data_IF_071819705005
#
_entry.id   IF_071819705005
#
_cell.length_a   1.000
_cell.length_b   1.000
_cell.length_c   1.000
_cell.angle_alpha   90.00
_cell.angle_beta   90.00
_cell.angle_gamma   90.00
#
_symmetry.space_group_name_H-M   'P 1'
#
loop_
_entity.id
_entity.type
_entity.pdbx_description
1 polymer ?
#
# COMPACT_ATOMS: atom_id res chain seq x y z
N UNK A 1 4.19 -1.99 -1.59
CA UNK A 1 5.01 -1.42 -2.84
C UNK A 1 3.49 -3.21 -3.21
N UNK A 2 3.82 -3.74 -5.10
CA UNK A 2 3.35 -4.30 -5.17
C UNK A 2 4.22 -5.12 -6.25
N UNK A 3 4.86 -6.43 -5.62
CA UNK A 3 5.36 -7.10 -6.75
C UNK A 3 5.32 -7.96 -7.75
N UNK A 4 5.53 -7.40 -8.55
CA UNK A 4 5.80 -7.93 -10.33
C UNK A 4 6.59 -9.10 -10.32
N UNK A 5 6.42 -10.21 -10.60
CA UNK A 5 6.97 -11.35 -10.70
C UNK A 5 7.83 -11.63 -12.05
N UNK A 6 8.93 -11.92 -11.98
CA UNK A 6 9.77 -12.60 -13.57
C UNK A 6 9.35 -13.03 -13.85
N UNK A 7 8.48 -13.40 -15.43
CA UNK A 7 7.81 -14.11 -15.72
C UNK A 7 9.19 -15.41 -15.96
N UNK A 8 9.84 -15.35 -17.10
CA UNK A 8 11.20 -15.95 -17.03
C UNK A 8 11.68 -16.77 -16.44
N UNK A 9 11.23 -16.28 -14.89
CA UNK A 9 12.28 -17.10 -13.48
C UNK A 9 10.92 -17.98 -12.88
N UNK A 10 9.51 -17.31 -13.11
CA UNK A 10 8.69 -17.86 -12.09
C UNK A 10 7.43 -18.82 -12.91
N UNK A 11 7.64 -18.69 -14.08
CA UNK A 11 6.62 -19.36 -14.98
C UNK A 11 7.00 -21.04 -15.25
N UNK A 12 6.39 -21.30 -15.37
CA UNK A 12 6.65 -23.07 -16.47
C UNK A 12 6.72 -22.78 -17.70
N UNK A 13 7.44 -23.37 -18.43
CA UNK A 13 7.56 -23.16 -19.83
C UNK A 13 7.33 -22.28 -20.43
N UNK A 14 7.52 -21.44 -19.87
CA UNK A 14 7.61 -19.76 -20.14
C UNK A 14 8.55 -19.43 -21.39
N UNK A 15 8.23 -19.21 -22.53
CA UNK A 15 9.17 -19.01 -23.62
C UNK A 15 8.67 -17.57 -24.66
N UNK A 16 10.08 -16.89 -24.96
CA UNK A 16 9.55 -16.25 -26.48
C UNK A 16 10.13 -16.68 -27.37
N UNK A 17 8.97 -15.99 -28.61
CA UNK A 17 9.54 -16.79 -29.70
C UNK A 17 8.86 -15.60 -30.84
N UNK A 18 9.53 -14.70 -31.67
CA UNK A 18 9.56 -14.09 -32.45
C UNK A 18 8.90 -12.55 -31.58
N UNK A 19 7.92 -11.95 -31.61
CA UNK A 19 6.74 -11.08 -30.78
C UNK A 19 6.21 -11.74 -29.63
N UNK A 20 5.97 -13.21 -29.95
CA UNK A 20 5.04 -13.81 -28.94
C UNK A 20 6.08 -14.24 -27.42
N UNK A 21 4.63 -13.77 -26.20
CA UNK A 21 4.97 -14.81 -25.38
C UNK A 21 4.22 -15.58 -24.90
N UNK A 22 4.67 -16.83 -24.67
CA UNK A 22 3.51 -18.31 -24.25
C UNK A 22 4.68 -18.77 -22.67
N UNK A 23 3.41 -19.49 -21.93
CA UNK A 23 3.27 -20.10 -20.89
C UNK A 23 2.75 -21.19 -20.51
N UNK A 24 3.05 -21.95 -19.75
CA UNK A 24 1.77 -23.07 -19.36
C UNK A 24 1.32 -22.40 -18.09
N UNK A 25 0.20 -22.48 -17.74
CA UNK A 25 -0.86 -22.43 -16.61
C UNK A 25 -0.87 -23.17 -16.15
N UNK A 26 -0.10 -23.41 -14.63
CA UNK A 26 0.13 -24.68 -13.51
C UNK A 26 -1.57 -24.94 -13.43
N UNK A 27 -3.05 -24.33 -12.93
CA UNK A 27 -4.01 -24.45 -13.23
C UNK A 27 -4.72 -25.56 -14.08
N UNK A 28 -4.02 -25.23 -15.22
CA UNK A 28 -4.70 -25.95 -16.40
C UNK A 28 -4.21 -27.48 -16.33
N UNK A 29 -4.67 -28.12 -17.66
CA UNK A 29 -4.25 -29.59 -18.13
C UNK A 29 -2.87 -28.94 -19.01
N UNK A 30 -1.71 -29.61 -18.90
CA UNK A 30 -0.53 -29.51 -19.33
C UNK A 30 -0.47 -29.45 -20.79
N UNK A 31 -1.45 -29.69 -21.65
CA UNK A 31 -1.99 -29.09 -22.76
C UNK A 31 -2.46 -27.85 -23.19
N UNK A 32 -2.67 -27.47 -21.82
CA UNK A 32 -3.29 -26.00 -22.07
C UNK A 32 -2.32 -24.90 -21.99
N UNK A 33 -1.75 -23.82 -22.85
CA UNK A 33 -0.82 -23.07 -23.07
C UNK A 33 -1.61 -21.41 -23.11
N UNK A 34 -1.36 -20.30 -22.48
CA UNK A 34 -1.49 -18.95 -22.65
C UNK A 34 -0.40 -18.37 -23.20
N UNK A 35 -0.65 -17.30 -24.64
CA UNK A 35 0.27 -16.68 -25.30
C UNK A 35 -0.50 -15.62 -25.33
N UNK A 36 0.48 -14.37 -25.70
CA UNK A 36 -0.01 -13.24 -26.45
C UNK A 36 1.51 -12.00 -26.89
N UNK A 37 1.24 -11.42 -27.21
CA UNK A 37 2.19 -10.86 -27.70
C UNK A 37 2.86 -9.65 -26.86
N UNK A 38 4.36 -10.14 -26.25
CA UNK A 38 5.06 -8.88 -25.22
C UNK A 38 5.70 -7.75 -25.97
N UNK A 39 5.68 -7.56 -27.71
CA UNK A 39 6.05 -6.49 -27.98
C UNK A 39 5.01 -6.13 -29.42
N UNK A 40 4.81 -5.10 -29.68
CA UNK A 40 4.53 -4.46 -30.85
C UNK A 40 4.70 -5.18 -31.92
N UNK A 41 4.73 -4.94 -33.33
CA UNK A 41 5.01 -4.94 -34.79
C UNK A 41 5.64 -3.99 -34.43
N UNK A 42 7.10 -3.50 -34.76
CA UNK A 42 7.75 -2.37 -35.19
C UNK A 42 8.02 -1.86 -36.81
N UNK A 43 8.30 -3.31 -37.09
CA UNK A 43 8.45 -3.07 -39.08
C UNK A 43 6.95 -4.27 -39.55
N UNK A 44 6.82 -3.30 -40.12
CA UNK A 44 5.49 -4.42 -41.55
C UNK A 44 6.01 -4.33 -42.47
N UNK A 45 6.14 -5.84 -42.99
CA UNK A 45 6.07 -6.09 -44.35
C UNK A 45 4.91 -6.13 -45.17
N UNK A 46 4.44 -4.90 -46.09
CA UNK A 46 3.67 -4.85 -47.23
C UNK A 46 4.20 -4.89 -48.67
N UNK A 47 3.39 -5.07 -49.51
CA UNK A 47 3.65 -5.33 -50.85
C UNK A 47 4.99 -4.22 -51.36
N UNK A 48 4.40 -3.14 -51.15
CA UNK A 48 5.08 -1.97 -51.22
C UNK A 48 6.65 -1.72 -50.70
N UNK A 49 7.20 -3.25 -49.66
CA UNK A 49 8.43 -2.99 -49.14
C UNK A 49 8.05 -2.70 -47.76
N UNK A 50 9.30 -2.99 -46.81
CA UNK A 50 9.23 -3.00 -44.86
C UNK A 50 8.65 -1.48 -44.61
N UNK A 51 8.01 -1.31 -43.74
CA UNK A 51 7.26 0.09 -43.26
C UNK A 51 7.64 0.34 -41.81
N UNK A 52 7.96 1.60 -41.37
CA UNK A 52 8.07 1.48 -40.30
C UNK A 52 6.67 1.79 -39.47
N UNK A 53 6.59 1.32 -38.09
CA UNK A 53 5.22 1.53 -37.00
C UNK A 53 5.53 2.92 -36.17
N UNK A 54 7.10 2.88 -35.86
CA UNK A 54 7.54 4.58 -35.81
C UNK A 54 8.15 5.83 -36.65
N UNK A 55 7.05 6.81 -36.49
CA UNK A 55 7.22 7.69 -37.15
C UNK A 55 8.07 9.42 -36.27
N UNK A 56 9.16 9.69 -36.85
CA UNK A 56 9.44 10.98 -36.23
C UNK A 56 9.49 12.38 -37.07
N UNK A 57 8.80 13.13 -36.35
CA UNK A 57 8.29 14.50 -37.25
C UNK A 57 9.16 15.20 -36.18
N UNK A 58 10.54 16.23 -36.79
CA UNK A 58 11.17 16.73 -36.78
C UNK A 58 11.23 18.35 -36.61
N UNK A 59 11.82 18.99 -35.75
CA UNK A 59 11.22 20.99 -36.42
C UNK A 59 12.69 21.30 -35.44
N UNK A 60 12.99 22.68 -35.81
CA UNK A 60 13.59 23.81 -34.83
C UNK A 60 13.56 23.65 -33.74
N UNK A 61 12.83 23.29 -33.16
CA UNK A 61 11.67 23.36 -31.71
C UNK A 61 11.82 21.96 -31.11
N UNK A 62 12.64 20.76 -31.20
CA UNK A 62 12.22 19.79 -30.55
C UNK A 62 11.46 18.43 -31.86
N UNK A 63 10.68 17.65 -31.40
CA UNK A 63 10.64 16.63 -32.06
C UNK A 63 9.56 15.91 -31.47
N UNK A 64 8.47 14.94 -32.47
CA UNK A 64 7.36 14.51 -32.33
C UNK A 64 7.69 12.96 -32.46
N UNK A 65 7.66 11.57 -31.62
CA UNK A 65 7.84 10.55 -31.91
C UNK A 65 6.78 9.79 -31.64
N UNK A 66 5.95 8.99 -32.93
CA UNK A 66 4.41 8.73 -33.21
C UNK A 66 4.51 7.15 -33.19
N UNK A 67 4.17 6.50 -32.40
CA UNK A 67 4.28 4.67 -32.70
C UNK A 67 2.75 4.33 -33.21
N UNK A 68 2.51 3.59 -34.21
CA UNK A 68 1.41 3.34 -34.69
C UNK A 68 1.38 1.80 -35.25
N UNK A 69 1.51 0.77 -34.33
CA UNK A 69 1.48 -0.32 -34.64
C UNK A 69 -0.32 -1.11 -34.91
N UNK A 70 -0.18 -1.59 -35.62
CA UNK A 70 -1.58 -2.27 -36.11
C UNK A 70 -1.30 -3.46 -34.90
N UNK A 71 -2.70 -4.36 -34.66
CA UNK A 71 -3.05 -5.27 -33.41
C UNK A 71 -2.91 -6.53 -34.37
N UNK A 72 -1.82 -7.17 -34.49
CA UNK A 72 -1.79 -7.84 -35.62
C UNK A 72 -1.57 -9.49 -34.48
N UNK A 73 -2.61 -10.22 -34.79
CA UNK A 73 -2.67 -11.79 -34.43
C UNK A 73 -0.98 -12.21 -34.09
N UNK A 74 -0.49 -13.13 -33.32
CA UNK A 74 0.81 -14.02 -33.32
C UNK A 74 0.27 -14.48 -33.84
N UNK A 75 2.01 -15.71 -34.80
CA UNK A 75 1.60 -17.02 -35.17
C UNK A 75 1.58 -17.70 -34.29
N UNK A 76 0.16 -18.49 -34.34
CA UNK A 76 0.03 -19.77 -33.28
C UNK A 76 0.59 -21.05 -33.38
N UNK A 77 0.87 -20.96 -34.78
CA UNK A 77 1.19 -22.55 -35.44
C UNK A 77 3.00 -22.64 -35.21
N UNK A 78 3.72 -21.07 -35.26
CA UNK A 78 4.82 -21.15 -34.71
C UNK A 78 5.36 -21.51 -33.27
N UNK A 79 4.31 -20.89 -32.67
CA UNK A 79 4.24 -21.56 -30.94
C UNK A 79 3.73 -23.10 -30.61
N UNK A 80 2.85 -23.35 -31.17
CA UNK A 80 2.31 -25.03 -31.08
C UNK A 80 3.88 -25.65 -31.66
N UNK A 81 4.45 -25.17 -32.69
CA UNK A 81 5.52 -26.41 -33.36
C UNK A 81 6.41 -26.36 -31.97
N UNK A 82 6.76 -24.60 -31.42
CA UNK A 82 7.94 -24.75 -30.40
C UNK A 82 7.43 -25.29 -29.42
N UNK A 83 6.15 -26.00 -28.60
CA UNK A 83 5.89 -27.14 -27.49
C UNK A 83 6.04 -27.96 -28.00
N UNK A 84 5.78 -28.55 -28.97
CA UNK A 84 5.87 -29.68 -29.64
C UNK A 84 7.54 -30.16 -29.44
N UNK A 85 7.94 -29.23 -30.02
CA UNK A 85 9.68 -29.57 -29.90
C UNK A 85 10.29 -29.61 -28.31
N UNK A 86 9.68 -29.02 -27.76
CA UNK A 86 10.35 -28.85 -26.11
C UNK A 86 9.58 -29.13 -25.03
N UNK A 87 8.36 -29.13 -25.21
CA UNK A 87 8.02 -29.69 -23.54
C UNK A 87 6.48 -30.48 -23.86
N UNK A 88 5.99 -30.98 -25.15
CA UNK A 88 4.76 -32.33 -25.07
C UNK A 88 5.12 -32.46 -26.54
N UNK A 89 6.04 -33.62 -26.45
CA UNK A 89 6.54 -34.46 -27.94
C UNK A 89 5.35 -35.36 -28.53
N UNK A 90 4.15 -35.81 -27.32
CA UNK A 90 3.26 -36.95 -27.61
C UNK A 90 2.64 -36.80 -28.25
N UNK A 91 2.01 -37.14 -29.10
CA UNK A 91 0.29 -36.86 -30.40
C UNK A 91 -0.43 -36.66 -29.52
N UNK A 92 -0.82 -35.56 -29.31
CA UNK A 92 -1.80 -34.93 -28.55
C UNK A 92 -2.48 -33.58 -29.36
N UNK A 93 -3.48 -33.47 -28.76
CA UNK A 93 -4.15 -31.83 -29.07
C UNK A 93 -3.38 -30.92 -28.09
N UNK A 94 -2.63 -29.53 -28.92
CA UNK A 94 -2.36 -28.94 -27.67
C UNK A 94 -3.18 -26.98 -27.80
N UNK A 95 -3.88 -26.67 -26.61
CA UNK A 95 -4.86 -25.76 -26.93
C UNK A 95 -4.35 -24.26 -26.33
N UNK A 96 -4.58 -23.59 -26.99
CA UNK A 96 -3.51 -21.78 -26.86
C UNK A 96 -5.01 -20.80 -26.63
N UNK A 97 -4.85 -20.53 -25.42
CA UNK A 97 -5.46 -19.59 -25.10
C UNK A 97 -5.33 -18.17 -25.36
N UNK A 98 -5.40 -17.00 -25.54
CA UNK A 98 -4.99 -14.93 -25.33
C UNK A 98 -5.28 -15.23 -24.34
N UNK A 99 -3.96 -14.63 -24.00
CA UNK A 99 -4.17 -14.06 -22.06
C UNK A 99 -4.61 -12.36 -22.44
N UNK A 100 -4.59 -12.10 -21.58
CA UNK A 100 -4.92 -10.48 -21.30
C UNK A 100 -3.72 -9.54 -21.24
N UNK A 101 -3.10 -9.30 -21.89
CA UNK A 101 -1.46 -9.11 -21.54
C UNK A 101 -1.72 -6.71 -22.25
N UNK A 102 -1.47 -6.43 -20.89
CA UNK A 102 -1.14 -5.04 -21.12
C UNK A 102 0.07 -4.22 -21.55
N UNK A 103 0.36 -4.03 -22.29
CA UNK A 103 1.49 -3.35 -23.20
C UNK A 103 1.54 -1.72 -22.86
N UNK A 104 3.24 -1.67 -22.08
CA UNK A 104 3.39 0.22 -22.05
C UNK A 104 4.55 -0.11 -22.61
N UNK A 105 4.64 1.31 -23.74
CA UNK A 105 5.87 1.18 -24.24
C UNK A 105 6.47 2.71 -24.51
N UNK A 106 8.16 2.12 -23.97
CA UNK A 106 8.97 3.36 -23.57
C UNK A 106 10.20 3.61 -24.57
N UNK A 107 10.57 4.87 -24.92
CA UNK A 107 11.43 5.12 -25.71
C UNK A 107 13.02 5.26 -24.29
N UNK A 108 13.68 4.52 -24.38
CA UNK A 108 15.02 4.89 -23.42
C UNK A 108 16.49 5.78 -24.04
N UNK A 109 16.22 6.46 -23.53
CA UNK A 109 17.44 7.30 -24.11
C UNK A 109 18.99 7.44 -23.02
N UNK A 110 19.90 6.33 -23.58
CA UNK A 110 21.66 6.79 -23.07
C UNK A 110 22.14 7.67 -22.71
N UNK A 111 22.90 7.98 -21.45
CA UNK A 111 23.00 9.04 -21.15
C UNK A 111 24.44 8.41 -20.55
N UNK A 112 26.07 9.24 -20.33
CA UNK A 112 27.00 8.65 -19.73
C UNK A 112 27.50 9.79 -18.48
N UNK A 113 27.21 8.83 -17.34
CA UNK A 113 27.18 7.27 -16.84
C UNK A 113 25.86 6.80 -17.39
N UNK A 114 25.42 5.39 -17.66
CA UNK A 114 24.77 4.72 -18.05
C UNK A 114 23.22 4.93 -16.81
N UNK A 115 23.99 5.05 -15.61
CA UNK A 115 22.45 5.43 -14.68
C UNK A 115 21.81 6.67 -14.97
N UNK A 116 22.50 7.33 -15.59
CA UNK A 116 21.98 8.51 -15.46
C UNK A 116 20.38 8.15 -17.03
N UNK A 117 20.60 7.12 -17.74
CA UNK A 117 19.75 6.79 -19.21
C UNK A 117 18.20 6.97 -18.24
N UNK A 118 17.04 7.16 -18.99
CA UNK A 118 15.89 7.35 -18.50
C UNK A 118 14.97 7.13 -19.73
N UNK A 119 13.87 6.83 -18.78
CA UNK A 119 12.56 5.96 -20.22
C UNK A 119 11.76 7.09 -20.24
N UNK A 120 11.16 7.17 -21.46
CA UNK A 120 10.29 8.56 -21.59
C UNK A 120 8.71 7.29 -22.42
N UNK A 121 7.70 7.40 -21.45
CA UNK A 121 6.69 6.86 -22.15
C UNK A 121 5.88 7.14 -23.51
N UNK A 122 4.89 6.31 -23.65
CA UNK A 122 4.08 6.55 -25.25
C UNK A 122 2.95 6.91 -24.53
N UNK A 123 2.60 8.19 -24.48
CA UNK A 123 0.90 8.44 -24.24
C UNK A 123 -0.07 8.15 -25.76
N UNK A 124 -1.08 7.98 -25.91
CA UNK A 124 -2.14 8.00 -26.48
C UNK A 124 -1.12 7.60 -27.93
N UNK A 125 0.72 6.60 -28.00
CA UNK A 125 0.76 6.32 -29.38
C UNK A 125 1.64 7.50 -29.60
N UNK A 126 1.74 8.75 -28.69
CA UNK A 126 2.96 9.73 -29.13
C UNK A 126 3.61 10.24 -28.10
N UNK A 127 4.79 10.81 -28.35
CA UNK A 127 5.82 11.18 -27.36
C UNK A 127 6.56 12.81 -28.20
N UNK A 128 5.87 13.51 -27.21
CA UNK A 128 6.69 14.99 -27.18
C UNK A 128 8.49 14.39 -26.68
N UNK A 129 9.59 15.01 -27.64
CA UNK A 129 11.01 14.82 -27.32
C UNK A 129 11.45 16.02 -27.53
N UNK A 130 12.53 16.55 -26.70
CA UNK A 130 13.25 17.56 -26.79
C UNK A 130 13.94 17.86 -27.93
N UNK A 131 15.01 18.87 -28.61
CA UNK A 131 15.50 18.53 -29.62
C UNK A 131 17.01 17.38 -29.02
N UNK A 132 17.29 17.45 -27.85
CA UNK A 132 18.04 16.38 -27.96
C UNK A 132 18.41 14.85 -28.08
N UNK A 133 16.42 14.86 -27.82
CA UNK A 133 16.08 13.40 -27.72
C UNK A 133 15.70 12.87 -28.84
N UNK A 134 15.31 14.05 -29.89
CA UNK A 134 14.73 13.58 -31.53
C UNK A 134 16.17 13.92 -31.97
N UNK A 135 17.29 14.37 -31.89
CA UNK A 135 18.42 14.29 -32.65
C UNK A 135 18.91 12.81 -31.98
N UNK A 136 18.98 12.76 -31.10
CA UNK A 136 20.06 10.80 -30.64
C UNK A 136 18.58 9.88 -31.24
N UNK A 137 17.36 10.16 -31.17
CA UNK A 137 16.50 9.23 -31.95
C UNK A 137 16.42 9.48 -33.64
N UNK A 138 16.85 10.35 -34.46
CA UNK A 138 16.89 10.77 -35.70
C UNK A 138 18.51 9.81 -35.94
N UNK A 139 19.63 10.03 -35.44
CA UNK A 139 20.70 8.96 -35.55
C UNK A 139 20.61 7.62 -35.08
N UNK A 140 19.87 7.24 -34.09
CA UNK A 140 19.31 5.75 -33.95
C UNK A 140 18.62 5.11 -35.26
N UNK A 141 17.65 5.81 -35.39
CA UNK A 141 17.15 5.35 -37.00
C UNK A 141 17.81 5.24 -38.15
N UNK A 142 18.46 6.68 -38.16
CA UNK A 142 20.01 5.91 -39.86
C UNK A 142 20.95 5.11 -39.05
N UNK A 143 20.91 4.25 -37.90
CA UNK A 143 21.94 3.21 -37.58
C UNK A 143 22.80 3.48 -36.24
N UNK A 144 22.75 4.71 -35.72
CA UNK A 144 23.58 4.76 -34.90
C UNK A 144 23.16 3.87 -33.19
N UNK A 145 24.08 2.88 -33.12
CA UNK A 145 23.45 1.87 -32.17
C UNK A 145 23.97 2.22 -31.08
N UNK A 146 23.13 1.56 -29.88
CA UNK A 146 23.29 2.14 -28.45
C UNK A 146 22.89 3.45 -28.05
N UNK A 147 22.68 4.29 -28.80
CA UNK A 147 21.83 5.73 -28.19
C UNK A 147 20.57 5.91 -27.56
N UNK A 148 19.62 4.87 -28.13
CA UNK A 148 17.85 4.69 -28.31
C UNK A 148 17.55 3.51 -27.91
N UNK A 149 17.00 2.96 -27.29
CA UNK A 149 16.42 1.57 -26.70
C UNK A 149 14.56 1.92 -27.26
N UNK A 150 14.12 0.88 -27.66
CA UNK A 150 12.11 0.69 -27.51
C UNK A 150 12.37 -0.15 -26.41
N UNK A 151 11.78 0.18 -25.17
CA UNK A 151 11.54 -0.53 -24.31
C UNK A 151 9.89 -1.20 -23.88
N UNK A 152 9.73 -2.17 -23.83
CA UNK A 152 8.04 -2.57 -23.69
C UNK A 152 8.24 -3.49 -22.48
N UNK A 153 7.23 -2.88 -21.78
CA UNK A 153 6.47 -3.47 -20.43
C UNK A 153 5.54 -4.53 -20.75
N UNK A 154 4.93 -5.36 -20.45
CA UNK A 154 4.47 -6.76 -20.84
C UNK A 154 3.69 -7.23 -19.32
N UNK A 155 2.57 -6.37 -19.13
CA UNK A 155 2.19 -7.03 -18.04
C UNK A 155 0.77 -7.94 -17.91
N UNK A 156 0.50 -8.52 -16.95
CA UNK A 156 -0.66 -9.89 -16.95
C UNK A 156 -0.42 -10.30 -15.52
N UNK A 157 -1.48 -11.18 -15.28
CA UNK A 157 -2.28 -12.00 -14.39
C UNK A 157 -1.75 -13.53 -14.30
N UNK A 158 -1.68 -14.09 -13.40
CA UNK A 158 -1.95 -15.85 -14.02
C UNK A 158 -2.54 -16.20 -12.22
N UNK A 159 -3.59 -17.24 -12.55
CA UNK A 159 -4.27 -17.67 -11.37
C UNK A 159 -3.10 -18.66 -10.59
N UNK A 160 -2.64 -18.65 -9.30
CA UNK A 160 -2.37 -19.74 -9.01
C UNK A 160 -2.89 -20.06 -7.48
N UNK A 161 -3.06 -21.78 -7.61
CA UNK A 161 -3.56 -22.66 -6.75
C UNK A 161 -2.60 -22.21 -5.47
N UNK A 162 -3.23 -21.93 -4.53
CA UNK A 162 -1.97 -22.42 -3.14
C UNK A 162 -2.79 -22.68 -2.12
N UNK A 163 -2.94 -23.95 -1.63
CA UNK A 163 -3.20 -24.60 -0.08
C UNK A 163 -2.28 -24.70 0.44
N UNK A 164 -2.75 -24.21 1.54
CA UNK A 164 -1.39 -24.07 3.31
C UNK A 164 -2.34 -24.58 4.21
N UNK A 165 -1.39 -24.99 4.92
CA UNK A 165 -1.99 -25.01 6.60
C UNK A 165 -1.33 -25.31 7.99
N UNK A 166 -1.81 -24.62 8.88
CA UNK A 166 -0.84 -24.82 10.16
C UNK A 166 -0.52 -26.20 10.76
N UNK A 167 0.20 -26.42 10.91
CA UNK A 167 0.50 -27.62 12.46
C UNK A 167 1.58 -26.85 13.20
N UNK A 168 0.67 -27.34 14.05
CA UNK A 168 0.63 -26.98 15.79
C UNK A 168 0.15 -27.86 16.66
N UNK A 169 0.72 -27.60 17.85
CA UNK A 169 0.45 -28.33 18.77
C UNK A 169 -0.87 -27.59 19.12
N UNK A 170 -1.75 -28.01 19.48
CA UNK A 170 -2.53 -26.46 19.60
C UNK A 170 -3.72 -26.49 21.04
N UNK A 171 -3.09 -27.09 22.06
CA UNK A 171 -3.25 -27.55 23.38
C UNK A 171 -1.72 -26.64 24.29
N UNK A 172 -0.60 -26.98 23.37
CA UNK A 172 0.68 -25.95 24.10
C UNK A 172 -0.06 -24.58 23.73
N UNK A 173 -0.41 -24.54 22.03
CA UNK A 173 -0.80 -23.26 21.91
C UNK A 173 -1.73 -22.53 22.46
N UNK A 174 -3.17 -23.11 23.24
CA UNK A 174 -3.95 -22.35 23.74
C UNK A 174 -3.84 -22.12 25.26
N UNK A 175 -2.80 -23.23 25.77
CA UNK A 175 -2.08 -22.79 27.26
C UNK A 175 -0.97 -21.69 27.30
N UNK A 176 -0.58 -21.27 25.87
CA UNK A 176 0.40 -20.41 25.92
C UNK A 176 -0.70 -18.68 25.81
N UNK A 177 -1.41 -19.25 25.15
CA UNK A 177 -2.36 -17.59 24.82
C UNK A 177 -3.50 -17.41 25.73
N UNK A 178 -3.90 -18.52 26.75
CA UNK A 178 -4.46 -18.03 28.00
C UNK A 178 -3.20 -17.74 29.01
N UNK A 179 -1.92 -18.02 29.28
CA UNK A 179 -1.15 -17.63 30.18
C UNK A 179 -0.45 -16.26 29.61
N UNK A 180 -1.07 -16.25 28.83
CA UNK A 180 -0.64 -14.56 27.85
C UNK A 180 -1.36 -13.62 28.35
N UNK A 181 -2.53 -14.51 28.50
CA UNK A 181 -4.11 -13.51 28.14
C UNK A 181 -4.34 -12.74 27.00
N UNK A 182 -4.13 -13.62 26.08
CA UNK A 182 -4.64 -13.04 24.51
C UNK A 182 -5.84 -14.36 24.27
N UNK A 183 -6.81 -13.16 24.40
CA UNK A 183 -8.56 -13.61 24.44
C UNK A 183 -8.83 -13.10 23.30
N UNK A 184 -8.61 -12.10 22.71
CA UNK A 184 -9.39 -11.42 21.47
C UNK A 184 -8.60 -11.79 20.50
N UNK A 185 -8.89 -11.98 19.05
CA UNK A 185 -8.62 -12.66 17.55
C UNK A 185 -7.25 -11.78 17.43
N UNK A 186 -7.10 -10.28 17.58
CA UNK A 186 -5.74 -9.54 17.13
C UNK A 186 -4.96 -9.91 17.91
N UNK A 187 -4.90 -10.09 19.42
CA UNK A 187 -3.69 -10.64 20.48
C UNK A 187 -3.44 -12.03 20.37
N UNK A 188 -4.40 -12.55 19.66
CA UNK A 188 -4.48 -14.04 19.35
C UNK A 188 -2.90 -14.20 17.86
N UNK A 189 -3.67 -13.62 16.65
CA UNK A 189 -2.88 -13.34 15.66
C UNK A 189 -1.60 -12.90 15.74
N UNK A 190 -1.55 -11.82 16.93
CA UNK A 190 0.37 -11.13 16.68
C UNK A 190 1.24 -13.18 17.65
N UNK A 191 0.38 -13.30 18.56
CA UNK A 191 0.88 -14.48 19.07
C UNK A 191 0.92 -15.88 18.21
N UNK A 192 0.01 -15.65 17.60
CA UNK A 192 0.22 -16.92 16.65
C UNK A 192 1.17 -16.51 15.08
N UNK A 193 1.50 -15.49 14.49
CA UNK A 193 2.55 -15.01 13.94
C UNK A 193 3.99 -15.08 14.68
N UNK A 194 4.12 -14.38 16.03
CA UNK A 194 5.50 -15.23 16.63
C UNK A 194 5.44 -16.24 16.16
N UNK A 195 4.74 -17.60 17.29
CA UNK A 195 4.96 -18.63 17.02
C UNK A 195 5.26 -19.66 15.53
N UNK A 196 4.91 -18.95 14.46
CA UNK A 196 5.32 -19.45 13.08
C UNK A 196 6.62 -18.82 13.28
N UNK A 197 7.35 -17.46 13.20
CA UNK A 197 8.25 -17.10 13.02
C UNK A 197 9.32 -17.54 13.52
N UNK A 198 9.20 -17.97 15.03
CA UNK A 198 10.22 -19.06 16.00
C UNK A 198 10.23 -20.51 15.44
N UNK A 199 9.25 -20.79 14.48
CA UNK A 199 9.55 -21.97 13.88
C UNK A 199 8.63 -22.86 14.80
N UNK A 200 8.23 -22.67 15.62
CA UNK A 200 6.83 -23.87 16.78
C UNK A 200 5.99 -24.09 16.25
N UNK A 201 4.97 -23.39 15.44
CA UNK A 201 3.50 -23.23 14.95
C UNK A 201 4.76 -23.55 13.67
N UNK A 202 4.11 -24.94 12.57
CA UNK A 202 4.74 -24.95 11.08
C UNK A 202 3.56 -24.63 10.54
N UNK A 203 3.93 -23.88 9.43
CA UNK A 203 3.25 -23.40 7.63
C UNK A 203 3.49 -24.47 7.01
N UNK A 204 2.87 -25.30 6.03
CA UNK A 204 2.98 -25.66 5.42
C UNK A 204 2.25 -25.29 4.20
N UNK A 205 3.22 -24.85 3.01
CA UNK A 205 2.49 -24.00 1.69
C UNK A 205 2.73 -24.60 1.04
N UNK A 206 1.66 -25.11 0.01
CA UNK A 206 2.37 -25.53 -1.44
C UNK A 206 1.86 -24.78 -2.46
N UNK A 207 2.06 -23.92 -3.08
CA UNK A 207 1.44 -23.14 -4.30
C UNK A 207 1.85 -24.21 -5.93
N UNK A 208 1.28 -23.86 -6.53
CA UNK A 208 1.07 -24.17 -7.87
C UNK A 208 2.60 -23.78 -8.80
N UNK A 209 2.08 -21.98 -8.73
CA UNK A 209 3.22 -21.22 -9.45
C UNK A 209 4.03 -20.66 -8.06
N UNK A 210 5.25 -20.12 -8.16
CA UNK A 210 6.27 -19.65 -7.50
C UNK A 210 5.41 -18.32 -6.97
N UNK A 211 5.12 -18.07 -5.38
CA UNK A 211 4.49 -16.98 -5.25
C UNK A 211 5.41 -16.09 -4.87
N UNK A 212 4.69 -14.68 -5.22
CA UNK A 212 5.22 -13.89 -4.40
C UNK A 212 4.95 -13.61 -3.22
N UNK A 213 6.14 -12.53 -2.43
CA UNK A 213 5.74 -12.05 -1.03
C UNK A 213 4.61 -11.61 -0.61
N UNK A 214 3.58 -11.17 -1.14
CA UNK A 214 2.29 -10.54 -1.01
C UNK A 214 1.17 -11.78 -1.20
N UNK A 215 1.53 -12.98 -1.97
CA UNK A 215 1.10 -13.68 -2.07
C UNK A 215 1.18 -14.45 -0.75
N UNK A 216 2.09 -14.78 -0.35
CA UNK A 216 2.51 -16.02 0.83
C UNK A 216 2.03 -14.94 2.07
N UNK A 217 2.04 -13.80 2.09
CA UNK A 217 1.45 -13.35 3.31
C UNK A 217 0.07 -13.06 3.46
N UNK A 218 -1.12 -12.81 2.60
CA UNK A 218 -1.96 -13.03 2.02
C UNK A 218 -2.19 -14.61 2.68
N UNK A 219 -2.21 -15.66 1.80
CA UNK A 219 -2.36 -17.14 2.48
C UNK A 219 -2.42 -17.12 4.01
N UNK A 220 -0.77 -16.72 4.27
CA UNK A 220 -0.77 -16.91 6.15
C UNK A 220 -1.46 -16.11 6.98
N UNK A 221 -1.96 -14.82 6.28
CA UNK A 221 -3.00 -13.95 7.08
C UNK A 221 -4.02 -14.73 7.31
N UNK A 222 -4.52 -15.42 6.10
CA UNK A 222 -6.17 -15.88 6.16
C UNK A 222 -5.66 -17.23 7.05
N UNK A 223 -5.03 -18.02 6.88
CA UNK A 223 -4.72 -19.19 8.10
C UNK A 223 -4.64 -18.63 9.56
N UNK A 224 -3.99 -17.51 10.01
CA UNK A 224 -3.56 -16.98 11.04
C UNK A 224 -5.31 -16.05 11.23
N UNK A 225 -5.64 -15.70 10.98
CA UNK A 225 -7.06 -14.72 11.05
C UNK A 225 -8.15 -16.16 11.76
N UNK A 226 -8.20 -17.49 10.61
CA UNK A 226 -9.11 -18.77 11.00
C UNK A 226 -8.81 -19.40 12.23
N UNK A 227 -7.17 -19.61 12.65
CA UNK A 227 -6.72 -19.81 13.58
C UNK A 227 -7.06 -19.27 14.79
N UNK A 228 -6.97 -17.55 14.69
CA UNK A 228 -7.68 -17.15 16.14
C UNK A 228 -8.43 -16.91 16.42
N UNK A 229 -9.52 -17.17 15.18
CA UNK A 229 -11.10 -17.13 15.49
C UNK A 229 -11.49 -18.35 16.31
N UNK A 230 -10.91 -19.53 15.86
CA UNK A 230 -10.63 -20.70 16.49
C UNK A 230 -10.47 -20.82 18.30
N UNK A 231 -9.54 -20.66 18.14
CA UNK A 231 -8.81 -19.98 19.61
C UNK A 231 -9.51 -18.99 20.31
N UNK A 232 -9.85 -18.06 20.02
CA UNK A 232 -10.83 -16.96 20.38
C UNK A 232 -11.56 -17.84 21.24
N UNK A 233 -12.53 -18.37 20.16
CA UNK A 233 -13.93 -19.08 20.43
C UNK A 233 -13.77 -19.57 21.81
N UNK A 234 -12.38 -20.61 21.63
CA UNK A 234 -12.50 -21.76 22.82
C UNK A 234 -12.04 -21.26 24.04
N UNK A 235 -11.12 -20.29 24.37
CA UNK A 235 -10.33 -19.47 25.21
C UNK A 235 -11.87 -19.06 25.54
N UNK A 236 -12.73 -18.44 25.37
CA UNK A 236 -14.35 -17.69 25.50
C UNK A 236 -14.79 -18.39 26.67
N UNK A 237 -14.93 -19.64 27.03
CA UNK A 237 -15.54 -20.48 28.13
C UNK A 237 -14.80 -21.52 28.85
N UNK A 238 -13.12 -20.81 28.53
CA UNK A 238 -12.14 -21.29 29.86
C UNK A 238 -11.63 -20.16 30.89
N UNK A 239 -11.62 -20.75 31.92
CA UNK A 239 -12.15 -19.70 33.19
C UNK A 239 -10.24 -20.52 33.79
N UNK A 240 -9.75 -21.58 33.52
CA UNK A 240 -8.56 -21.73 34.05
C UNK A 240 -8.07 -22.91 33.19
N UNK A 241 -6.37 -22.55 33.66
CA UNK A 241 -5.31 -23.81 32.83
C UNK A 241 -6.21 -25.28 32.81
N UNK A 242 -6.93 -25.93 33.99
CA UNK A 242 -6.90 -27.18 34.22
C UNK A 242 -8.80 -27.49 33.34
N UNK A 243 -9.13 -26.08 32.73
CA UNK A 243 -10.51 -26.19 31.65
C UNK A 243 -10.25 -26.65 30.11
N UNK A 244 -8.81 -26.51 30.11
CA UNK A 244 -8.12 -26.66 28.61
C UNK A 244 -8.30 -28.18 28.47
N UNK A 245 -8.77 -28.54 26.80
CA UNK A 245 -9.08 -30.14 26.69
C UNK A 245 -7.96 -30.47 26.53
N UNK A 246 -7.55 -31.66 27.25
CA UNK A 246 -6.25 -32.77 27.02
C UNK A 246 -5.80 -33.02 25.33
N UNK A 247 -6.62 -33.11 24.25
CA UNK A 247 -6.90 -33.43 22.89
C UNK A 247 -7.33 -32.80 22.35
N UNK A 248 -6.69 -31.67 21.63
CA UNK A 248 -7.20 -31.21 20.64
C UNK A 248 -6.74 -31.09 19.22
N UNK A 249 -7.56 -30.82 18.22
CA UNK A 249 -6.87 -30.74 16.55
C UNK A 249 -8.01 -29.87 15.83
N UNK A 250 -7.04 -28.30 15.71
CA UNK A 250 -7.82 -27.52 14.48
C UNK A 250 -7.44 -28.00 13.19
N UNK A 251 -8.67 -28.09 12.49
CA UNK A 251 -7.92 -28.22 11.13
C UNK A 251 -8.12 -26.67 10.39
N UNK A 252 -6.97 -26.09 10.40
CA UNK A 252 -6.90 -24.46 9.57
C UNK A 252 -6.22 -25.25 8.75
N UNK A 253 -6.76 -24.77 7.21
CA UNK A 253 -6.49 -25.21 6.13
C UNK A 253 -6.43 -23.98 5.04
N UNK A 254 -5.98 -23.81 4.00
CA UNK A 254 -6.42 -22.58 2.99
C UNK A 254 -6.28 -23.80 1.68
N UNK A 255 -7.43 -23.06 0.60
CA UNK A 255 -7.35 -23.56 -0.68
C UNK A 255 -8.38 -22.56 -1.65
N UNK A 256 -7.35 -21.94 -2.19
CA UNK A 256 -8.14 -20.86 -3.16
C UNK A 256 -6.72 -20.68 -4.06
N UNK A 257 -7.52 -19.95 -5.45
CA UNK A 257 -6.87 -19.70 -6.65
C UNK A 257 -6.37 -17.84 -6.14
N UNK A 258 -5.41 -17.33 -6.30
CA UNK A 258 -4.74 -16.33 -6.03
C UNK A 258 -4.34 -15.85 -7.37
N UNK A 259 -5.12 -14.73 -7.85
CA UNK A 259 -4.31 -13.82 -9.09
C UNK A 259 -2.30 -13.31 -8.68
N UNK A 260 -1.79 -13.63 -9.14
CA UNK A 260 -0.27 -13.29 -9.23
C UNK A 260 -0.04 -12.09 -10.72
N UNK A 261 0.75 -11.20 -10.51
CA UNK A 261 1.09 -9.99 -11.35
C UNK A 261 1.95 -10.70 -12.13
N UNK A 262 2.64 -10.78 -13.12
CA UNK A 262 3.81 -10.57 -13.77
C UNK A 262 4.17 -9.58 -14.86
N UNK A 263 5.57 -9.21 -14.78
CA UNK A 263 6.10 -7.94 -15.37
C UNK A 263 7.22 -8.50 -16.33
N UNK A 264 7.10 -8.70 -17.52
CA UNK A 264 7.61 -8.78 -18.71
C UNK A 264 8.56 -7.50 -19.12
N UNK A 265 9.88 -6.94 -18.90
CA UNK A 265 10.24 -5.95 -19.68
C UNK A 265 11.50 -6.64 -20.67
N UNK A 266 11.76 -5.96 -21.61
CA UNK A 266 12.07 -6.03 -22.83
C UNK A 266 12.79 -5.19 -23.51
N UNK A 267 13.79 -5.19 -24.01
CA UNK A 267 14.59 -3.58 -24.57
C UNK A 267 15.62 -3.95 -26.41
N UNK A 268 15.15 -3.23 -26.89
CA UNK A 268 15.59 -3.36 -28.75
C UNK A 268 16.20 -2.36 -28.81
N UNK A 269 17.08 -2.38 -29.57
CA UNK A 269 18.27 -1.30 -29.81
C UNK A 269 17.34 -0.75 -31.37
N UNK A 270 17.33 0.67 -31.13
CA UNK A 270 16.44 1.34 -32.17
C UNK A 270 16.73 0.94 -33.60
N UNK A 271 18.47 1.44 -33.21
CA UNK A 271 19.71 1.30 -34.97
C UNK A 271 19.22 -0.01 -35.57
N UNK A 272 19.10 -0.95 -34.57
CA UNK A 272 19.06 -2.83 -35.03
C UNK A 272 17.43 -3.09 -35.31
N UNK A 273 16.20 -2.34 -34.93
CA UNK A 273 15.24 -2.45 -35.82
C UNK A 273 15.05 -1.34 -36.98
N UNK A 274 15.55 -0.10 -37.04
CA UNK A 274 14.78 0.74 -37.78
C UNK A 274 16.15 0.92 -38.90
N UNK A 275 17.65 0.91 -38.12
CA UNK A 275 18.78 1.17 -39.49
C UNK A 275 18.99 0.52 -41.01
N UNK A 276 18.24 -0.44 -41.11
CA UNK A 276 18.09 -1.18 -42.79
C UNK A 276 16.84 -0.21 -43.27
N UNK A 277 15.80 0.16 -43.08
CA UNK A 277 15.03 0.78 -43.29
C UNK A 277 14.83 2.46 -43.79
N UNK A 278 14.79 2.80 -45.22
CA UNK A 278 15.21 4.18 -45.81
C UNK A 278 14.56 5.18 -44.08
N UNK A 279 15.55 6.33 -44.09
CA UNK A 279 15.24 6.87 -43.03
C UNK A 279 14.00 8.15 -43.48
N UNK A 280 13.67 8.41 -44.57
CA UNK A 280 13.21 9.59 -45.41
C UNK A 280 11.70 8.60 -45.20
N UNK A 281 11.70 7.55 -45.17
CA UNK A 281 9.99 6.50 -44.63
C UNK A 281 9.36 7.15 -43.37
N UNK A 282 10.62 6.88 -42.38
CA UNK A 282 10.28 7.32 -41.25
C UNK A 282 10.29 8.71 -40.46
N UNK A 283 11.31 9.31 -40.89
CA UNK A 283 11.76 10.81 -40.52
C UNK A 283 11.03 11.50 -41.57
N UNK A 284 9.86 12.68 -41.02
CA UNK A 284 9.74 13.76 -41.45
C UNK A 284 10.33 15.20 -40.78
N UNK A 285 10.23 16.31 -41.74
CA UNK A 285 10.59 17.83 -41.41
C UNK A 285 9.48 18.96 -40.88
N UNK A 286 9.07 19.53 -40.08
CA UNK A 286 8.33 20.58 -40.14
C UNK A 286 8.90 21.80 -40.07
N UNK A 287 8.94 22.55 -40.68
CA UNK A 287 9.67 24.05 -39.98
C UNK A 287 9.03 25.19 -39.09
N UNK A 288 7.94 24.39 -38.86
CA UNK A 288 7.21 24.60 -37.68
C UNK A 288 7.59 24.30 -36.91
N UNK A 289 8.27 25.15 -35.65
CA UNK A 289 8.42 24.93 -34.32
C UNK A 289 7.76 23.92 -33.63
N UNK A 290 7.82 22.85 -32.73
CA UNK A 290 6.82 21.49 -32.08
C UNK A 290 7.45 22.17 -30.46
N UNK A 291 6.17 22.36 -29.62
CA UNK A 291 6.87 22.71 -28.26
C UNK A 291 7.57 21.36 -27.61
N UNK A 292 9.13 22.05 -27.27
CA UNK A 292 9.56 21.21 -25.92
C UNK A 292 9.15 20.61 -25.03
N UNK A 293 8.95 19.74 -24.49
CA UNK A 293 8.42 18.97 -23.17
C UNK A 293 9.45 19.33 -22.49
N UNK A 294 9.11 19.78 -21.13
CA UNK A 294 9.78 20.05 -20.05
C UNK A 294 9.79 18.13 -19.48
N UNK A 295 11.37 18.17 -19.79
CA UNK A 295 12.18 17.11 -19.50
C UNK A 295 13.11 17.39 -18.17
N UNK A 296 12.46 17.06 -16.76
CA UNK A 296 13.64 17.31 -15.67
C UNK A 296 14.91 16.30 -15.82
N UNK A 297 15.99 16.79 -15.77
CA UNK A 297 17.43 16.15 -16.07
C UNK A 297 17.69 14.91 -15.09
N UNK A 298 16.48 14.34 -14.69
CA UNK A 298 16.89 13.55 -13.91
C UNK A 298 15.91 12.97 -13.05
N UNK A 299 15.41 11.19 -13.33
CA UNK A 299 13.58 10.38 -12.88
C UNK A 299 13.89 11.85 -11.55
N UNK A 300 12.49 12.77 -11.54
CA UNK A 300 11.75 13.03 -10.80
C UNK A 300 11.33 11.70 -10.35
N UNK A 301 12.01 11.60 -8.73
CA UNK A 301 11.79 10.61 -7.74
C UNK A 301 10.31 11.50 -7.25
N UNK A 302 9.89 10.91 -7.51
CA UNK A 302 7.92 11.34 -6.67
C UNK A 302 7.24 10.81 -5.17
N UNK A 303 8.15 11.49 -4.51
CA UNK A 303 7.84 11.69 -3.07
C UNK A 303 6.58 11.44 -2.73
N UNK A 304 5.85 10.46 -2.14
CA UNK A 304 4.48 10.37 -1.96
C UNK A 304 4.41 9.86 -0.04
N UNK A 305 3.82 10.61 -0.13
CA UNK A 305 3.11 10.30 1.43
C UNK A 305 1.99 10.20 2.12
N UNK A 306 1.16 8.90 2.72
CA UNK A 306 -0.16 8.52 2.44
C UNK A 306 -0.38 9.24 4.13
N UNK A 307 -1.16 10.15 4.20
CA UNK A 307 -1.53 10.75 5.60
C UNK A 307 -2.88 10.57 5.80
N UNK A 308 -2.80 9.61 6.89
CA UNK A 308 -4.55 9.43 7.81
C UNK A 308 -4.62 9.69 9.01
N UNK A 309 -5.73 9.60 9.19
CA UNK A 309 -5.67 10.15 10.86
C UNK A 309 -6.16 8.60 11.51
N UNK A 310 -4.85 7.96 12.67
CA UNK A 310 -5.02 6.58 13.07
C UNK A 310 -6.23 6.71 14.46
N UNK A 311 -6.99 7.21 14.56
CA UNK A 311 -8.16 7.68 15.60
C UNK A 311 -9.29 7.76 14.84
N UNK A 312 -10.47 7.86 15.37
CA UNK A 312 -12.03 8.49 15.15
C UNK A 312 -11.88 9.79 15.38
N UNK A 313 -12.12 10.56 14.45
CA UNK A 313 -12.22 12.28 14.59
C UNK A 313 -13.57 12.80 15.22
N UNK A 314 -14.66 11.36 15.53
CA UNK A 314 -15.74 12.06 16.28
C UNK A 314 -15.86 12.33 17.55
N UNK A 315 -16.37 13.44 17.77
CA UNK A 315 -16.22 13.71 19.11
C UNK A 315 -15.21 14.76 19.23
N UNK A 316 -14.23 15.16 18.51
CA UNK A 316 -12.92 15.89 18.22
C UNK A 316 -13.69 17.18 17.88
N UNK A 317 -12.97 17.94 18.41
CA UNK A 317 -13.55 19.72 17.94
C UNK A 317 -12.87 20.34 16.76
N UNK A 318 -12.47 19.77 16.17
CA UNK A 318 -12.16 20.00 14.46
C UNK A 318 -12.47 20.14 13.24
N UNK A 319 -12.33 21.52 13.07
CA UNK A 319 -13.30 22.31 11.66
C UNK A 319 -12.68 21.71 10.50
N UNK A 320 -11.31 22.03 10.50
CA UNK A 320 -9.92 21.63 9.22
C UNK A 320 -9.01 20.89 9.23
N UNK A 321 -8.22 20.57 8.78
CA UNK A 321 -7.47 20.09 8.48
C UNK A 321 -6.43 20.23 7.15
N UNK A 322 -4.84 20.90 7.28
CA UNK A 322 -4.72 21.39 5.85
C UNK A 322 -3.21 20.51 6.17
N UNK A 323 -2.60 20.09 4.98
CA UNK A 323 -1.42 19.74 4.59
C UNK A 323 -0.75 20.17 4.02
N UNK A 324 0.52 20.79 4.27
CA UNK A 324 1.45 21.64 3.35
C UNK A 324 3.42 20.99 3.14
N UNK A 325 3.03 20.35 1.73
CA UNK A 325 4.32 20.16 1.80
C UNK A 325 4.85 20.61 0.07
N UNK A 326 6.12 20.85 0.23
CA UNK A 326 6.79 21.66 -0.62
C UNK A 326 6.08 22.81 -1.42
N UNK A 327 5.36 23.39 -0.54
CA UNK A 327 4.51 24.98 -0.85
C UNK A 327 2.97 24.28 -1.00
N UNK A 328 2.94 23.07 -1.69
CA UNK A 328 1.37 22.24 -2.27
C UNK A 328 0.53 22.31 -0.95
N UNK A 329 -0.32 23.06 -0.81
CA UNK A 329 -1.62 23.01 0.09
C UNK A 329 -2.53 21.82 -0.23
N UNK A 330 -3.08 21.25 0.54
CA UNK A 330 -3.42 20.15 0.46
C UNK A 330 -4.55 19.34 2.02
N UNK A 331 -5.88 19.95 1.68
CA UNK A 331 -6.64 19.62 2.66
C UNK A 331 -7.44 18.34 2.71
N UNK A 332 -7.66 17.84 4.39
CA UNK A 332 -8.38 16.32 4.17
C UNK A 332 -9.78 16.93 4.52
N UNK A 333 -10.27 16.25 3.36
CA UNK A 333 -11.79 16.51 3.25
C UNK A 333 -12.72 15.83 4.61
N UNK A 334 -13.24 17.34 5.29
CA UNK A 334 -14.67 17.55 5.93
C UNK A 334 -15.66 16.21 5.98
N UNK A 335 -16.50 15.23 6.74
CA UNK A 335 -16.25 15.43 8.37
C UNK A 335 -15.26 14.44 8.91
N UNK A 336 -15.01 13.51 7.68
CA UNK A 336 -14.25 12.13 8.35
C UNK A 336 -12.83 12.14 7.86
N UNK A 337 -12.11 12.99 7.44
CA UNK A 337 -11.06 13.25 7.31
C UNK A 337 -10.67 12.12 6.41
N UNK A 338 -10.87 11.37 5.48
CA UNK A 338 -10.12 10.13 4.73
C UNK A 338 -8.76 10.80 4.23
N UNK A 339 -7.95 9.46 4.22
CA UNK A 339 -6.58 9.50 3.77
C UNK A 339 -6.86 10.32 2.79
N UNK A 340 -5.26 10.97 2.58
CA UNK A 340 -5.10 12.16 1.91
C UNK A 340 -3.16 11.85 0.99
N UNK A 341 -3.39 11.15 0.06
CA UNK A 341 -1.94 11.36 -0.57
C UNK A 341 -1.32 12.15 -1.04
N UNK A 342 -0.61 13.06 -0.28
CA UNK A 342 0.55 14.51 -0.91
C UNK A 342 1.27 13.42 -2.02
N UNK A 343 1.83 14.36 -2.53
CA UNK A 343 2.95 14.13 -3.85
C UNK A 343 3.76 15.02 -4.06
N UNK A 344 4.95 15.42 -4.06
CA UNK A 344 6.05 15.84 -4.40
C UNK A 344 7.15 16.03 -5.61
N UNK A 345 7.85 16.64 -6.08
CA UNK A 345 8.62 16.06 -6.50
C UNK A 345 10.04 16.90 -5.92
N UNK A 346 10.34 17.52 -4.90
CA UNK A 346 11.36 18.15 -4.19
C UNK A 346 11.49 17.55 -3.20
N UNK A 347 12.91 17.06 -2.88
CA UNK A 347 13.35 16.38 -1.78
C UNK A 347 13.31 17.21 -0.46
N UNK A 348 11.99 17.88 0.06
CA UNK A 348 11.87 18.66 1.45
C UNK A 348 11.15 17.38 2.29
N UNK A 349 12.26 17.01 3.27
CA UNK A 349 11.68 16.25 4.22
C UNK A 349 10.18 17.02 5.39
N UNK A 350 10.17 17.81 5.44
CA UNK A 350 9.32 18.34 6.20
C UNK A 350 7.74 18.42 5.75
N UNK A 351 6.90 17.95 6.32
CA UNK A 351 5.53 17.92 5.87
C UNK A 351 4.53 18.95 6.94
N UNK A 352 4.06 20.10 6.74
CA UNK A 352 3.21 20.94 7.86
C UNK A 352 2.06 20.77 7.71
N UNK A 353 1.53 20.92 9.32
CA UNK A 353 0.36 20.41 9.93
C UNK A 353 -0.52 21.43 10.31
N UNK A 354 -1.67 21.71 9.53
CA UNK A 354 -2.45 23.21 10.09
C UNK A 354 -3.89 22.39 10.61
N UNK A 355 -4.35 22.45 11.61
CA UNK A 355 -5.75 22.50 12.22
C UNK A 355 -6.22 23.82 12.75
N UNK A 356 -7.15 23.53 12.22
CA UNK A 356 -8.30 24.66 13.11
C UNK A 356 -9.33 23.68 13.52
N UNK A 357 -9.85 24.05 14.93
CA UNK A 357 -10.64 23.75 15.87
C UNK A 357 -12.06 24.69 15.64
N UNK A 358 -12.64 24.13 16.15
CA UNK A 358 -14.59 24.79 16.22
C UNK A 358 -14.18 25.95 16.77
N UNK A 359 -13.62 26.16 17.82
CA UNK A 359 -13.69 27.61 18.35
C UNK A 359 -12.54 28.93 17.67
N UNK A 360 -12.33 28.56 16.14
CA UNK A 360 -11.78 29.46 15.07
C UNK A 360 -9.71 29.23 15.81
N UNK A 361 -9.66 29.09 16.93
CA UNK A 361 -8.00 28.29 17.29
C UNK A 361 -7.28 27.72 16.12
N UNK A 362 -6.22 27.97 15.93
CA UNK A 362 -5.60 27.46 15.13
C UNK A 362 -4.07 26.35 15.33
N UNK A 363 -3.64 25.31 15.32
CA UNK A 363 -2.36 24.99 15.52
C UNK A 363 -1.74 24.42 14.65
N UNK A 364 -0.78 24.57 14.72
CA UNK A 364 0.38 24.00 13.29
C UNK A 364 1.46 23.36 14.13
N UNK A 365 1.81 22.60 13.43
CA UNK A 365 2.85 21.31 13.79
C UNK A 365 3.82 21.12 12.77
N UNK A 366 5.09 20.37 12.56
CA UNK A 366 5.97 19.54 11.68
C UNK A 366 5.86 18.26 11.58
N UNK A 367 6.00 17.27 10.95
CA UNK A 367 6.60 15.87 11.04
C UNK A 367 7.45 15.78 9.85
N UNK A 368 8.59 14.63 9.91
CA UNK A 368 9.37 14.43 8.65
C UNK A 368 8.70 13.60 7.83
N UNK A 369 9.04 13.69 6.36
CA UNK A 369 8.59 13.13 5.13
C UNK A 369 8.54 10.98 6.08
N UNK A 370 7.23 9.83 5.40
CA UNK A 370 7.62 8.80 5.51
C UNK A 370 6.63 8.41 4.53
N UNK A 371 7.05 7.36 4.32
CA UNK A 371 5.74 6.43 3.13
C UNK A 371 4.57 6.50 3.57
N UNK A 372 3.64 6.21 4.76
CA UNK A 372 2.89 6.61 5.62
C UNK A 372 3.02 7.02 6.95
N UNK A 373 1.88 8.20 7.00
CA UNK A 373 1.75 8.62 8.53
C UNK A 373 0.16 8.62 9.28
N UNK A 374 0.11 8.05 10.38
CA UNK A 374 -0.93 7.91 11.08
C UNK A 374 -0.67 8.80 11.89
N UNK A 375 -2.06 10.47 11.87
CA UNK A 375 -1.30 11.19 13.16
C UNK A 375 -2.69 10.57 14.30
N UNK A 376 -1.90 11.01 15.17
CA UNK A 376 -2.44 10.70 16.52
C UNK A 376 -3.48 11.76 16.91
N UNK A 377 -4.01 11.95 18.00
CA UNK A 377 -4.38 13.26 18.79
C UNK A 377 -3.70 14.65 19.28
N UNK A 378 -2.19 13.59 19.43
CA UNK A 378 -1.16 15.20 19.99
C UNK A 378 -0.81 15.61 18.98
N UNK A 379 -0.41 14.86 17.46
CA UNK A 379 0.02 15.45 16.44
C UNK A 379 -1.18 16.64 16.28
N UNK A 380 -2.29 16.59 16.11
CA UNK A 380 -3.05 17.34 15.89
C UNK A 380 -3.26 18.77 17.10
N UNK A 381 -2.92 18.69 17.94
CA UNK A 381 -2.34 19.76 19.26
C UNK A 381 -3.55 18.87 20.45
N UNK A 382 -3.84 17.99 20.37
CA UNK A 382 -4.47 17.46 21.83
C UNK A 382 -4.23 16.94 22.36
N UNK A 383 -4.42 17.14 23.93
CA UNK A 383 -4.06 16.93 24.73
C UNK A 383 -4.39 16.13 25.89
N UNK A 384 -3.95 15.04 26.00
CA UNK A 384 -4.95 13.60 26.63
C UNK A 384 -4.67 13.34 28.54
N UNK A 385 -6.00 14.52 29.01
CA UNK A 385 -6.18 14.70 30.39
C UNK A 385 -6.88 12.76 30.82
N UNK A 386 -6.22 12.15 31.82
CA UNK A 386 -6.75 11.03 32.73
C UNK A 386 -7.36 11.05 33.74
N UNK A 387 -8.80 11.66 33.85
CA UNK A 387 -9.34 10.80 35.29
C UNK A 387 -9.44 9.43 35.71
N UNK A 388 -9.03 9.74 36.78
CA UNK A 388 -8.10 8.52 37.59
C UNK A 388 -9.07 7.98 38.76
N UNK A 389 -9.93 7.27 39.00
CA UNK A 389 -10.62 7.05 40.77
C UNK A 389 -10.63 5.36 41.03
N UNK A 390 -9.19 4.51 40.32
CA UNK A 390 -9.20 3.11 40.74
C UNK A 390 -9.16 2.88 42.26
N UNK A 391 -8.24 3.90 43.01
CA UNK A 391 -7.91 3.60 44.06
C UNK A 391 -9.41 3.89 45.38
N UNK A 392 -10.82 4.37 44.97
CA UNK A 392 -11.67 4.65 45.37
C UNK A 392 -12.51 3.38 44.79
N UNK A 393 -12.45 2.06 44.53
CA UNK A 393 -13.20 1.42 44.14
C UNK A 393 -13.81 0.85 44.88
N UNK A 394 -12.94 0.14 46.12
CA UNK A 394 -13.46 -0.34 47.41
C UNK A 394 -14.89 0.38 48.42
N UNK A 395 -14.61 1.81 48.36
CA UNK A 395 -15.26 3.06 48.85
C UNK A 395 -16.81 3.27 48.05
N UNK A 396 -16.63 3.08 47.23
CA UNK A 396 -17.62 3.64 46.15
C UNK A 396 -18.32 2.56 45.15
N UNK A 397 -19.79 2.76 45.19
CA UNK A 397 -20.35 2.45 44.39
C UNK A 397 -20.32 2.78 42.66
N UNK A 398 -20.33 3.93 42.76
CA UNK A 398 -20.53 4.88 41.34
C UNK A 398 -20.06 6.06 41.57
N UNK A 399 -19.05 6.76 40.72
CA UNK A 399 -18.82 8.44 41.04
C UNK A 399 -19.40 8.99 39.70
N UNK A 400 -19.86 10.00 39.94
CA UNK A 400 -20.19 11.15 38.73
C UNK A 400 -19.47 12.30 39.30
N UNK A 401 -18.94 13.23 37.82
CA UNK A 401 -18.26 14.69 38.03
C UNK A 401 -17.95 15.14 36.61
N UNK A 402 -17.80 16.62 37.26
CA UNK A 402 -17.34 17.68 36.16
C UNK A 402 -16.60 18.08 35.88
N UNK A 403 -15.76 18.20 35.09
CA UNK A 403 -14.50 19.16 34.93
C UNK A 403 -14.58 20.23 33.87
N UNK A 404 -13.89 21.62 34.43
CA UNK A 404 -13.33 22.40 33.10
C UNK A 404 -12.45 22.80 33.24
N UNK A 405 -11.78 22.73 31.62
CA UNK A 405 -10.56 23.30 31.77
C UNK A 405 -10.47 24.70 31.63
N UNK A 406 -9.79 25.24 32.24
CA UNK A 406 -9.60 26.80 31.72
C UNK A 406 -7.73 26.82 31.58
N UNK A 407 -8.09 27.12 29.80
CA UNK A 407 -6.35 27.75 29.25
C UNK A 407 -6.04 28.74 29.76
N UNK A 408 -4.72 28.95 30.12
CA UNK A 408 -3.79 30.03 30.30
C UNK A 408 -4.00 30.54 28.82
N UNK A 409 -4.54 31.85 29.14
CA UNK A 409 -5.04 32.57 28.03
C UNK A 409 -6.87 32.77 27.50
N UNK A 410 -6.99 33.83 26.40
CA UNK A 410 -8.74 34.01 25.84
C UNK A 410 -9.48 32.70 25.44
N UNK A 411 -8.70 31.40 25.16
CA UNK A 411 -9.05 30.26 24.35
C UNK A 411 -10.48 30.04 25.21
N UNK A 412 -11.57 29.35 24.86
CA UNK A 412 -12.76 29.09 24.98
C UNK A 412 -12.38 27.83 26.30
N UNK A 413 -13.61 27.54 27.37
CA UNK A 413 -13.59 27.14 28.32
C UNK A 413 -13.80 25.90 27.52
N UNK A 414 -13.44 24.89 28.28
CA UNK A 414 -14.07 23.43 27.54
C UNK A 414 -14.54 22.40 28.68
N UNK A 415 -15.82 21.80 28.57
CA UNK A 415 -16.13 20.94 29.81
C UNK A 415 -16.09 19.76 29.69
N UNK A 416 -16.16 19.07 30.91
CA UNK A 416 -16.46 17.16 30.05
C UNK A 416 -16.99 16.99 31.43
N UNK A 417 -17.77 16.41 31.39
CA UNK A 417 -18.57 14.90 32.06
C UNK A 417 -18.18 13.29 32.57
N UNK A 418 -17.32 13.11 33.39
CA UNK A 418 -17.06 11.73 33.80
C UNK A 418 -18.13 10.87 35.03
N UNK A 419 -18.44 10.09 34.33
CA UNK A 419 -18.59 8.59 35.47
C UNK A 419 -17.83 7.78 35.46
N UNK A 420 -18.21 7.06 36.80
CA UNK A 420 -17.19 5.81 37.03
C UNK A 420 -18.04 5.16 37.81
N UNK A 421 -18.38 3.99 37.61
CA UNK A 421 -19.10 2.38 37.75
C UNK A 421 -18.73 1.26 37.22
N UNK A 422 -19.09 -0.01 37.76
CA UNK A 422 -18.25 -1.03 37.72
C UNK A 422 -16.80 -1.00 37.72
N UNK A 423 -16.86 -1.63 36.46
CA UNK A 423 -15.17 -1.49 35.87
C UNK A 423 -14.67 -0.75 35.72
N UNK A 424 -15.01 0.07 35.28
CA UNK A 424 -14.73 1.48 33.95
C UNK A 424 -14.44 2.36 35.61
N UNK A 425 -13.31 2.94 36.02
CA UNK A 425 -12.52 3.62 36.94
C UNK A 425 -11.43 4.74 36.29
N UNK A 426 -11.47 4.73 35.14
CA UNK A 426 -10.53 5.86 34.24
C UNK A 426 -11.29 6.62 32.93
N UNK A 427 -11.49 7.86 33.02
CA UNK A 427 -12.09 8.06 31.86
C UNK A 427 -10.96 9.61 31.28
N UNK A 428 -10.98 9.18 30.00
CA UNK A 428 -10.09 10.44 29.41
C UNK A 428 -10.81 11.28 28.29
N UNK A 429 -10.23 12.40 28.34
CA UNK A 429 -10.78 13.57 28.18
C UNK A 429 -9.72 14.56 26.93
N UNK A 430 -10.02 14.67 26.10
CA UNK A 430 -9.13 15.52 25.05
C UNK A 430 -9.61 16.64 24.98
N UNK A 431 -8.49 17.23 25.57
CA UNK A 431 -8.71 19.18 24.94
C UNK A 431 -7.67 19.65 24.08
N UNK A 432 -8.15 20.51 24.07
CA UNK A 432 -7.22 21.42 22.38
C UNK A 432 -6.02 22.11 23.28
N UNK A 433 -5.04 21.89 23.69
CA UNK A 433 -3.92 22.47 24.26
C UNK A 433 -2.93 22.77 23.01
N UNK A 434 -2.44 23.83 23.01
CA UNK A 434 -1.67 24.06 21.55
C UNK A 434 -0.13 23.58 22.01
N UNK A 435 0.19 22.85 22.53
CA UNK A 435 1.32 22.33 23.45
C UNK A 435 1.60 20.96 24.23
N UNK A 436 2.28 20.05 24.00
CA UNK A 436 2.45 18.75 24.54
C UNK A 436 2.14 19.01 26.13
N UNK A 437 1.28 19.26 26.39
CA UNK A 437 1.29 19.30 28.09
C UNK A 437 -0.46 20.28 28.20
N UNK A 438 -1.10 20.48 29.72
CA UNK A 438 -2.14 21.57 29.95
C UNK A 438 -1.10 22.71 30.23
N UNK A 439 -1.71 23.53 29.25
CA UNK A 439 -0.93 24.76 29.48
C UNK A 439 -2.44 25.54 29.88
N UNK A 440 -2.81 25.65 31.21
CA UNK A 440 -3.79 25.87 31.87
C UNK A 440 -3.96 25.38 33.26
N UNK A 441 -5.41 25.24 34.12
CA UNK A 441 -6.02 24.67 34.69
C UNK A 441 -7.18 23.75 34.45
N UNK A 442 -7.94 22.79 35.96
CA UNK A 442 -8.67 22.20 35.33
C UNK A 442 -9.35 22.45 36.91
N UNK A 443 -10.57 22.89 36.70
CA UNK A 443 -11.53 23.57 38.03
C UNK A 443 -12.59 21.78 37.60
N UNK A 444 -12.84 20.80 38.83
CA UNK A 444 -13.44 19.92 39.01
C UNK A 444 -14.36 19.48 39.90
N UNK A 445 -15.46 18.76 39.95
CA UNK A 445 -16.10 18.89 41.32
C UNK A 445 -16.18 16.77 40.85
N UNK A 446 -16.65 16.36 42.19
CA UNK A 446 -17.61 14.90 41.82
C UNK A 446 -18.16 14.69 43.04
N UNK A 447 -19.35 13.40 42.89
CA UNK A 447 -20.23 13.39 43.89
C UNK A 447 -20.00 11.56 43.88
N UNK A 448 -20.24 11.07 44.90
CA UNK A 448 -19.83 9.66 44.92
C UNK A 448 -20.73 8.70 45.75
N UNK A 449 -21.56 7.60 45.39
CA UNK A 449 -22.04 7.04 46.28
C UNK A 449 -21.28 5.68 47.19
N UNK A 450 -21.65 5.68 48.52
CA UNK A 450 -20.85 4.93 48.82
C UNK A 450 -21.43 3.83 48.92
N UNK A 451 -20.04 1.94 49.17
CA UNK A 451 -20.60 1.20 49.04
C UNK A 451 -20.57 0.54 49.94
N UNK A 452 -22.10 1.10 50.81
CA UNK A 452 -22.13 0.73 52.25
C UNK A 452 -23.67 0.24 51.99
N UNK A 453 -24.11 -0.56 52.92
CA UNK A 453 -25.47 -0.81 53.37
C UNK A 453 -27.01 0.21 53.40
N UNK A 454 -26.35 1.29 53.48
CA UNK A 454 -27.25 2.69 53.80
C UNK A 454 -26.30 3.36 52.61
N UNK A 455 -26.36 3.43 51.44
CA UNK A 455 -25.50 4.28 50.49
C UNK A 455 -25.58 6.27 50.86
N UNK A 456 -24.65 6.21 51.03
CA UNK A 456 -24.54 8.48 51.81
C UNK A 456 -23.98 8.84 50.43
N UNK A 457 -24.45 10.14 50.34
CA UNK A 457 -23.58 10.66 48.65
C UNK A 457 -22.93 11.38 49.27
N UNK A 458 -21.08 11.19 49.57
CA UNK A 458 -20.07 12.12 49.13
C UNK A 458 -19.79 13.18 48.05
N UNK A 459 -19.90 14.43 48.32
CA UNK A 459 -19.45 15.63 47.71
C UNK A 459 -17.94 15.83 48.00
N UNK A 460 -17.39 16.15 46.51
CA UNK A 460 -15.80 15.98 47.12
C UNK A 460 -15.89 17.95 47.18
N UNK A 461 -16.70 18.87 47.14
CA UNK A 461 -16.66 19.82 46.74
C UNK A 461 -15.39 20.50 45.13
N UNK A 462 -15.56 21.64 45.55
CA UNK A 462 -14.44 22.08 43.89
C UNK A 462 -13.04 21.67 44.26
N UNK A 463 -12.27 20.91 43.57
CA UNK A 463 -10.65 20.72 43.65
C UNK A 463 -10.80 21.44 42.25
N UNK A 464 -9.04 21.70 42.07
CA UNK A 464 -8.29 22.13 40.81
C UNK A 464 -6.90 20.85 40.53
N UNK A 465 -6.71 21.10 39.16
CA UNK A 465 -5.73 19.89 39.01
C UNK A 465 -5.12 20.90 37.71
N UNK A 466 -3.23 20.71 37.71
CA UNK A 466 -2.48 21.40 36.78
C UNK A 466 -1.82 20.73 36.22
N UNK A 467 -2.16 19.10 36.21
CA UNK A 467 -1.16 17.77 35.49
C UNK A 467 -2.17 16.36 35.33
N UNK A 468 -2.01 15.98 34.33
CA UNK A 468 -2.52 14.76 34.01
C UNK A 468 -1.58 13.14 34.40
N UNK A 469 -2.24 12.39 35.06
CA UNK A 469 -3.53 12.13 35.46
C UNK A 469 -3.76 12.76 36.40
N UNK A 470 -5.32 13.19 36.67
CA UNK A 470 -5.91 13.50 37.69
C UNK A 470 -6.65 12.64 38.94
N UNK A 471 -6.00 12.46 39.42
CA UNK A 471 -6.20 11.45 40.63
C UNK A 471 -7.38 12.55 41.32
N UNK A 472 -8.96 11.44 41.61
CA UNK A 472 -10.01 12.63 42.80
C UNK A 472 -9.44 12.24 44.13
N UNK A 473 -9.52 13.33 44.29
CA UNK A 473 -8.95 13.77 46.04
C UNK A 473 -10.28 13.01 46.70
N UNK A 474 -10.25 12.04 47.88
CA UNK A 474 -10.97 11.93 48.79
C UNK A 474 -10.64 12.31 50.30
N UNK A 475 -11.05 12.98 50.91
CA UNK A 475 -10.61 13.99 52.05
C UNK A 475 -11.62 13.47 52.77
N UNK A 476 -11.05 12.15 53.94
CA UNK A 476 -12.36 11.48 54.64
C UNK A 476 -13.14 12.36 56.16
#
# INVERSE_FOLDING_TARGET
MTDFLNPQQTLQNFFLLGRALAFHDQTLPSECYTYGSFTPQVVLDTPAGKVSALHLLTSPGGGLATFIAPNMPVDTAAIEAYIRQHFIPAPGKISLAQGDIRQSLFLRFVRQPESDSYNVEFEQSKMPLTHAEASLLDNAIRGAKNQVYLVTHSQFSVSSRATASLDADWVAFLTLAFNEQARQPEAIALLLNQQIDAGVITLLEQFDNAPSEQTRQLVRDSLVKTASQLVSNTLRNIHSVGEIPNKLSYDVSYSNSVPQRYLLAQQQDIAALLGQLPADSIITFTPTPLPEPSRPDKPIEHHQCLVSLGFNPNGFNIMSIELRWAGQQTPMQWPNFPPVTLKTETAVSDITLKVTFSDYSSYESQFGWQDAVALTPQDLGFYSVLFEAGHLKDGFKSINGTATYVPAGQVKKQNFSFAFANQQWQANWWINAHAAGLNGRIDYRWQGKTSSLFPKTYDSGPQQATVSPVKLQYNK
#
